data_IF_620952407616
#
_entry.id   IF_620952407616
#
_cell.length_a   1.000
_cell.length_b   1.000
_cell.length_c   1.000
_cell.angle_alpha   90.00
_cell.angle_beta   90.00
_cell.angle_gamma   90.00
#
_symmetry.space_group_name_H-M   'P 1'
#
loop_
_entity.id
_entity.type
_entity.pdbx_description
1 polymer ?
#
# COMPACT_ATOMS: atom_id res chain seq x y z
N UNK A 1 1.26 8.73 18.30
CA UNK A 1 1.38 9.23 17.40
C UNK A 1 1.64 10.21 16.15
N UNK A 2 1.09 11.14 16.92
CA UNK A 2 1.03 12.70 16.00
C UNK A 2 2.07 13.58 16.00
N UNK A 3 3.46 13.34 17.24
CA UNK A 3 4.38 14.15 17.16
C UNK A 3 5.75 13.17 16.27
N UNK A 4 5.45 12.02 15.79
CA UNK A 4 6.99 11.76 15.08
C UNK A 4 6.48 12.24 13.44
N UNK A 5 4.92 11.36 12.95
CA UNK A 5 4.97 11.48 12.13
C UNK A 5 4.98 13.18 11.52
N UNK A 6 3.88 13.83 12.41
CA UNK A 6 4.28 15.68 11.95
C UNK A 6 5.61 15.97 12.10
N UNK A 7 6.37 15.73 12.54
CA UNK A 7 7.97 15.82 12.80
C UNK A 7 8.42 15.69 11.28
N UNK A 8 8.35 14.78 10.73
CA UNK A 8 9.11 13.77 9.63
C UNK A 8 8.57 14.52 8.24
N UNK A 9 7.07 14.43 8.05
CA UNK A 9 6.56 15.78 7.48
C UNK A 9 7.20 16.84 7.22
N UNK A 10 6.87 18.02 8.40
CA UNK A 10 7.32 18.89 8.31
C UNK A 10 9.26 19.78 7.90
N UNK A 11 9.88 18.66 8.59
CA UNK A 11 11.07 18.40 8.29
C UNK A 11 11.45 17.64 6.16
N UNK A 12 10.42 17.24 6.23
CA UNK A 12 10.53 16.84 4.52
C UNK A 12 10.33 18.20 3.69
N UNK A 13 9.32 18.55 4.12
CA UNK A 13 8.78 19.95 3.32
C UNK A 13 9.60 21.01 3.52
N UNK A 14 10.30 21.21 4.53
CA UNK A 14 11.18 22.39 4.78
C UNK A 14 12.77 21.75 3.83
N UNK A 15 13.34 20.19 3.82
CA UNK A 15 14.31 20.25 2.79
C UNK A 15 13.66 20.30 1.51
N UNK A 16 12.32 20.01 1.21
CA UNK A 16 12.26 19.98 -0.24
C UNK A 16 12.01 21.47 -0.34
N UNK A 17 11.78 22.86 0.12
CA UNK A 17 11.93 23.75 -0.41
C UNK A 17 13.34 24.47 -0.19
N UNK A 18 14.35 23.48 0.28
CA UNK A 18 15.40 24.14 0.10
C UNK A 18 16.25 23.65 -1.03
N UNK A 19 15.90 22.40 -1.31
CA UNK A 19 16.28 22.03 -2.70
C UNK A 19 15.99 21.89 -3.80
N UNK A 20 14.61 22.15 -3.60
CA UNK A 20 13.14 22.35 -4.88
C UNK A 20 12.65 23.53 -4.56
N UNK A 21 13.09 24.89 -4.54
CA UNK A 21 12.03 26.49 -4.05
C UNK A 21 11.41 26.14 -4.71
N UNK A 22 9.79 26.25 -4.81
CA UNK A 22 8.89 26.51 -4.87
C UNK A 22 8.38 25.40 -6.06
N UNK A 23 8.99 24.81 -5.95
CA UNK A 23 8.81 23.23 -7.08
C UNK A 23 7.56 22.34 -6.51
N UNK A 24 7.35 22.36 -5.36
CA UNK A 24 6.57 21.43 -4.23
C UNK A 24 5.38 22.34 -4.06
N UNK A 25 4.19 22.05 -5.05
CA UNK A 25 2.77 23.19 -4.72
C UNK A 25 1.69 22.01 -3.92
N UNK A 26 1.68 20.50 -4.22
CA UNK A 26 1.26 19.90 -3.56
C UNK A 26 1.38 18.59 -2.52
N UNK A 27 0.97 18.44 -1.39
CA UNK A 27 1.55 17.24 -0.24
C UNK A 27 0.40 16.70 0.48
N UNK A 28 -0.07 14.92 -0.13
CA UNK A 28 -1.08 14.43 0.47
C UNK A 28 -0.75 13.41 0.99
N UNK A 29 -1.06 13.01 2.49
CA UNK A 29 -0.96 11.58 3.05
C UNK A 29 -2.15 10.45 2.58
N UNK A 30 -1.89 9.27 2.03
CA UNK A 30 -2.84 8.15 1.83
C UNK A 30 -2.52 7.06 2.83
N UNK A 31 -2.84 6.12 2.41
CA UNK A 31 -2.26 4.58 3.17
C UNK A 31 -3.00 4.99 4.51
N UNK A 32 -1.93 3.84 5.25
CA UNK A 32 -2.67 3.43 6.16
C UNK A 32 -2.69 4.67 6.97
N UNK A 33 -2.18 5.85 7.27
CA UNK A 33 -2.13 7.12 8.09
C UNK A 33 -3.89 7.45 7.98
N UNK A 34 -3.69 7.67 6.31
CA UNK A 34 -4.96 8.41 6.10
C UNK A 34 -5.90 7.29 6.59
N UNK A 35 -6.07 6.35 6.36
CA UNK A 35 -7.19 5.47 6.79
C UNK A 35 -7.32 5.23 8.37
N UNK A 36 -6.46 6.22 9.36
CA UNK A 36 -6.35 5.86 10.88
C UNK A 36 -6.07 4.45 11.14
N UNK A 37 -5.42 3.76 10.66
CA UNK A 37 -4.44 2.44 10.82
C UNK A 37 -3.23 2.53 10.89
N UNK A 38 -2.37 3.38 11.02
CA UNK A 38 -1.18 3.78 11.24
C UNK A 38 -0.35 2.83 12.54
N UNK A 39 0.42 1.98 11.46
CA UNK A 39 1.12 1.01 13.31
C UNK A 39 2.88 1.32 12.90
N UNK A 40 2.74 2.44 14.31
CA UNK A 40 4.34 2.19 14.53
C UNK A 40 5.15 0.72 14.61
N UNK A 41 6.36 1.03 13.69
CA UNK A 41 7.35 0.23 13.22
C UNK A 41 6.77 -0.69 12.28
N UNK A 42 5.49 -0.61 11.80
CA UNK A 42 5.01 -1.52 10.46
C UNK A 42 4.23 -0.43 9.64
N UNK A 43 4.41 0.66 9.02
CA UNK A 43 3.17 1.35 8.86
C UNK A 43 4.84 2.39 7.89
N UNK A 44 5.10 2.61 6.73
CA UNK A 44 5.23 3.45 5.79
C UNK A 44 4.45 4.71 5.97
N UNK A 45 4.57 5.66 5.64
CA UNK A 45 4.36 7.08 5.37
C UNK A 45 4.55 7.45 4.05
N UNK A 46 2.83 6.78 3.43
CA UNK A 46 2.06 7.01 1.81
C UNK A 46 2.13 8.41 1.71
N UNK A 47 2.43 9.34 0.50
CA UNK A 47 2.31 10.13 -0.09
C UNK A 47 2.11 10.33 -1.59
N UNK A 48 1.08 11.43 -1.83
CA UNK A 48 1.58 11.95 -3.47
C UNK A 48 1.71 13.75 -3.29
N UNK A 49 2.99 14.03 -4.34
CA UNK A 49 3.45 15.23 -4.07
C UNK A 49 3.51 15.76 -5.31
N UNK A 50 2.24 16.93 -5.48
CA UNK A 50 2.70 17.23 -6.98
C UNK A 50 3.45 18.57 -6.92
N UNK A 51 4.32 18.33 -8.10
CA UNK A 51 5.13 19.63 -8.77
C UNK A 51 4.52 20.12 -9.09
N UNK A 52 5.07 21.92 -9.14
CA UNK A 52 4.95 22.75 -10.64
C UNK A 52 4.82 22.36 -12.03
N UNK A 53 6.18 22.03 -12.41
CA UNK A 53 6.37 20.94 -14.05
C UNK A 53 6.92 19.43 -13.58
N UNK A 54 6.96 19.00 -14.29
CA UNK A 54 7.81 17.69 -15.14
C UNK A 54 9.26 18.10 -13.95
N UNK A 55 9.65 17.41 -12.84
CA UNK A 55 11.08 17.54 -12.53
C UNK A 55 11.74 17.29 -13.94
N UNK A 56 13.15 18.08 -13.66
CA UNK A 56 14.26 17.65 -14.55
C UNK A 56 15.24 17.02 -13.83
N UNK A 57 16.03 16.38 -14.55
CA UNK A 57 16.97 14.98 -14.29
C UNK A 57 17.90 15.48 -13.24
N UNK A 58 18.28 16.72 -12.94
CA UNK A 58 18.85 17.88 -11.93
C UNK A 58 17.63 17.84 -11.02
N UNK A 59 16.82 17.87 -10.87
CA UNK A 59 15.50 18.05 -9.94
C UNK A 59 15.57 16.68 -9.23
N UNK A 60 15.69 16.17 -10.05
CA UNK A 60 15.39 14.52 -9.35
C UNK A 60 16.22 14.25 -8.71
N UNK A 61 17.86 14.73 -9.00
CA UNK A 61 18.93 14.06 -8.13
C UNK A 61 19.11 14.61 -6.41
N UNK A 62 18.26 16.32 -6.90
CA UNK A 62 17.89 17.09 -5.54
C UNK A 62 17.08 16.45 -4.51
N UNK A 63 15.83 15.75 -5.66
CA UNK A 63 14.96 15.29 -4.53
C UNK A 63 15.32 14.03 -3.60
N UNK A 64 16.74 13.13 -4.73
CA UNK A 64 17.05 12.24 -3.86
C UNK A 64 17.82 12.65 -2.91
N UNK A 65 18.90 13.64 -2.94
CA UNK A 65 19.23 14.24 -1.81
C UNK A 65 18.10 14.63 -0.24
N UNK A 66 16.95 15.00 -0.96
CA UNK A 66 16.12 15.52 0.17
C UNK A 66 15.35 13.94 0.90
N UNK A 67 15.40 13.25 0.78
CA UNK A 67 15.28 11.95 0.66
C UNK A 67 15.79 11.10 1.55
N UNK A 68 17.01 11.20 1.38
CA UNK A 68 18.80 10.66 1.56
C UNK A 68 19.25 11.34 2.75
N UNK A 69 19.10 12.61 2.85
CA UNK A 69 19.34 13.12 4.33
C UNK A 69 17.83 13.29 5.55
N UNK A 70 16.92 12.90 4.99
CA UNK A 70 15.21 12.63 6.10
C UNK A 70 15.84 11.34 6.00
N UNK A 71 16.22 10.53 5.25
CA UNK A 71 16.49 8.79 5.91
C UNK A 71 17.64 9.11 7.28
N UNK A 72 18.66 9.76 6.51
CA UNK A 72 19.66 9.84 7.58
C UNK A 72 19.45 10.39 8.86
N UNK A 73 18.25 10.88 9.09
CA UNK A 73 18.05 11.32 10.54
C UNK A 73 16.66 10.44 10.90
N UNK A 74 16.06 10.17 10.34
CA UNK A 74 14.85 9.08 10.93
C UNK A 74 14.58 7.71 9.87
N UNK A 75 14.60 6.77 10.72
CA UNK A 75 14.85 5.81 10.13
C UNK A 75 13.66 5.08 9.73
N UNK A 76 12.91 5.32 11.06
CA UNK A 76 11.10 4.89 10.71
C UNK A 76 10.20 6.21 10.88
N UNK A 77 9.17 5.89 10.46
CA UNK A 77 8.92 4.98 9.52
C UNK A 77 9.58 5.74 8.45
N UNK A 78 9.46 4.77 7.44
CA UNK A 78 9.82 5.06 6.02
C UNK A 78 8.71 6.13 4.69
N UNK A 79 9.23 6.89 4.05
CA UNK A 79 8.57 7.18 3.11
C UNK A 79 8.53 6.48 2.40
N UNK A 80 6.93 6.15 1.55
CA UNK A 80 6.93 5.57 0.11
C UNK A 80 5.56 6.46 -0.63
N UNK A 81 6.26 7.07 -1.92
CA UNK A 81 5.48 8.19 -2.35
C UNK A 81 5.61 8.30 -3.74
N UNK A 82 4.78 9.08 -4.31
CA UNK A 82 4.86 9.50 -5.90
C UNK A 82 5.10 10.82 -6.14
N UNK A 83 5.59 11.32 -7.16
CA UNK A 83 5.72 12.67 -7.91
C UNK A 83 5.18 12.69 -9.39
N UNK A 84 4.14 13.89 -9.11
CA UNK A 84 3.28 13.67 -10.23
C UNK A 84 2.88 15.80 -10.92
N UNK A 85 2.52 16.09 -11.75
CA UNK A 85 1.57 17.27 -12.04
C UNK A 85 0.67 17.07 -11.93
N UNK A 86 0.26 18.76 -11.62
CA UNK A 86 -1.44 18.83 -11.29
C UNK A 86 -2.47 18.16 -12.68
N UNK A 87 -1.74 18.30 -14.22
CA UNK A 87 -2.15 17.57 -15.15
C UNK A 87 -2.24 16.14 -15.33
N UNK A 88 -1.78 15.84 -14.71
CA UNK A 88 -1.34 14.16 -14.36
C UNK A 88 -2.57 13.48 -12.97
N UNK A 89 -3.09 14.44 -11.90
CA UNK A 89 -3.82 14.33 -10.79
C UNK A 89 -5.26 13.67 -11.18
N UNK A 90 -5.44 12.85 -10.79
CA UNK A 90 -6.66 12.09 -10.87
C UNK A 90 -6.69 11.11 -12.48
N UNK A 91 -5.72 11.22 -13.11
CA UNK A 91 -5.53 10.60 -14.60
C UNK A 91 -5.51 9.22 -13.99
N UNK A 92 -6.09 8.00 -14.59
CA UNK A 92 -5.58 6.28 -14.57
C UNK A 92 -4.85 5.99 -16.07
N UNK A 93 -5.00 7.04 -17.11
CA UNK A 93 -3.84 7.01 -18.86
C UNK A 93 -2.88 7.02 -18.67
N UNK A 94 -2.42 7.60 -17.76
CA UNK A 94 -0.45 8.04 -17.40
C UNK A 94 -0.12 7.58 -16.49
N UNK A 95 1.46 7.78 -16.38
CA UNK A 95 2.52 6.78 -15.63
C UNK A 95 3.02 8.72 -14.37
N UNK A 96 2.96 7.48 -13.03
CA UNK A 96 3.40 8.29 -11.99
C UNK A 96 5.09 8.89 -12.54
N UNK A 97 5.15 10.03 -12.24
CA UNK A 97 6.55 10.87 -12.89
C UNK A 97 8.01 10.30 -12.42
N UNK A 98 8.05 9.61 -10.84
CA UNK A 98 8.53 9.54 -10.44
C UNK A 98 8.17 8.73 -9.13
N UNK A 99 8.46 7.52 -8.97
CA UNK A 99 7.86 7.01 -7.31
C UNK A 99 9.23 6.44 -6.70
N UNK A 100 9.04 7.22 -5.15
CA UNK A 100 10.26 6.93 -3.93
C UNK A 100 9.91 5.73 -3.39
N UNK A 101 10.08 4.93 -3.25
CA UNK A 101 9.86 3.09 -2.51
C UNK A 101 11.34 2.91 -1.91
N UNK A 102 11.56 2.27 -0.98
CA UNK A 102 12.84 1.57 -0.30
C UNK A 102 14.33 2.14 -0.58
N UNK A 103 14.04 3.32 -0.35
CA UNK A 103 14.93 4.34 0.06
C UNK A 103 15.76 5.11 -1.77
N UNK A 104 15.04 4.78 -2.31
CA UNK A 104 15.45 4.91 -3.87
C UNK A 104 14.23 5.93 -4.94
N UNK A 105 14.69 6.75 -5.81
CA UNK A 105 13.96 7.22 -6.37
C UNK A 105 13.65 6.77 -7.87
N UNK A 106 12.71 6.03 -8.23
CA UNK A 106 12.41 5.73 -9.71
C UNK A 106 11.81 6.03 -10.78
N UNK A 107 11.49 5.78 -12.11
CA UNK A 107 11.03 7.11 -12.81
C UNK A 107 10.33 5.85 -13.24
N UNK A 108 8.33 6.45 -13.42
CA UNK A 108 7.19 5.55 -14.07
C UNK A 108 7.17 4.50 -13.33
N UNK A 109 6.03 4.69 -12.70
CA UNK A 109 4.68 3.42 -12.69
C UNK A 109 3.57 3.74 -13.17
N UNK A 110 2.59 2.99 -13.18
CA UNK A 110 0.90 2.69 -13.42
C UNK A 110 0.56 3.40 -12.57
N UNK A 111 -0.39 4.51 -12.73
CA UNK A 111 -1.51 4.97 -11.50
C UNK A 111 -2.31 3.65 -11.06
N UNK A 112 -2.22 3.83 -9.85
CA UNK A 112 -3.02 2.94 -9.06
C UNK A 112 -4.56 3.28 -8.88
N UNK A 113 -5.45 2.85 -8.97
CA UNK A 113 -6.77 3.40 -8.67
C UNK A 113 -7.97 3.58 -7.57
N UNK A 114 -6.60 2.31 -6.48
CA UNK A 114 -6.89 2.30 -4.72
C UNK A 114 -6.25 3.53 -4.39
N UNK A 115 -4.96 4.22 -4.78
CA UNK A 115 -4.41 5.41 -4.31
C UNK A 115 -5.12 6.12 -4.51
N UNK A 116 -5.81 6.21 -5.52
CA UNK A 116 -6.99 7.66 -6.11
C UNK A 116 -7.95 7.24 -5.05
N UNK A 117 -8.62 6.19 -4.61
CA UNK A 117 -9.65 6.15 -4.05
C UNK A 117 -9.69 6.66 -2.76
N UNK A 118 -8.41 6.68 -1.90
CA UNK A 118 -8.11 6.54 -0.46
C UNK A 118 -7.64 8.23 -0.73
N UNK A 119 -6.99 9.07 -2.04
CA UNK A 119 -6.93 9.85 -1.49
C UNK A 119 -8.25 10.77 -2.10
N UNK A 120 -9.08 10.29 -2.56
CA UNK A 120 -10.40 11.19 -2.45
C UNK A 120 -11.20 11.38 -1.72
N UNK A 121 -10.89 9.97 -0.81
CA UNK A 121 -11.93 9.66 0.48
C UNK A 121 -11.03 10.49 1.90
N UNK A 122 -10.04 9.84 2.06
CA UNK A 122 -9.50 9.97 2.89
C UNK A 122 -8.08 10.97 3.27
N UNK A 123 -7.42 11.47 2.48
CA UNK A 123 -6.49 11.83 1.99
C UNK A 123 -5.98 13.10 3.37
N UNK A 124 -4.86 13.00 3.86
CA UNK A 124 -4.61 14.47 4.93
C UNK A 124 -3.74 15.20 4.03
N UNK A 125 -4.44 16.91 3.69
CA UNK A 125 -3.14 17.49 3.15
C UNK A 125 -2.78 17.96 3.83
N UNK A 126 -1.10 18.60 3.58
CA UNK A 126 -0.49 18.92 4.04
C UNK A 126 -0.07 20.24 3.02
N UNK A 127 -0.67 20.36 2.13
CA UNK A 127 0.11 21.40 1.05
C UNK A 127 -1.13 21.41 -0.05
N UNK A 128 -1.45 22.42 -0.88
CA UNK A 128 -1.92 22.63 -1.99
C UNK A 128 -3.62 22.58 -1.69
N UNK A 129 -4.45 22.64 -2.84
CA UNK A 129 -5.53 22.89 -2.48
C UNK A 129 -6.24 21.77 -1.60
N UNK A 130 -7.24 21.92 -1.01
CA UNK A 130 -8.64 21.00 -1.13
C UNK A 130 -8.67 19.80 -1.72
N UNK A 131 -8.62 18.48 -0.67
CA UNK A 131 -8.72 17.35 -2.05
C UNK A 131 -10.43 17.68 -3.05
N UNK A 132 -11.65 18.21 -2.06
CA UNK A 132 -12.80 18.12 -2.63
C UNK A 132 -12.85 19.39 -3.79
N UNK A 133 -11.65 20.18 -4.07
CA UNK A 133 -11.18 21.47 -4.87
C UNK A 133 -10.81 20.53 -6.39
N UNK A 134 -10.73 19.07 -5.63
CA UNK A 134 -9.37 18.50 -6.99
C UNK A 134 -10.39 17.18 -7.66
N UNK A 135 -10.20 17.21 -8.84
CA UNK A 135 -11.10 15.97 -9.56
C UNK A 135 -10.21 15.12 -9.57
N UNK A 136 -10.82 14.08 -9.07
CA UNK A 136 -10.43 12.22 -8.98
C UNK A 136 -11.69 11.47 -9.73
N UNK A 137 -11.68 11.78 -10.87
CA UNK A 137 -13.15 10.92 -11.78
C UNK A 137 -12.93 9.32 -11.16
N UNK A 138 -12.44 8.81 -10.20
CA UNK A 138 -12.60 7.36 -10.11
C UNK A 138 -13.88 6.38 -10.30
N UNK A 139 -14.13 5.49 -10.98
CA UNK A 139 -15.07 5.20 -10.81
C UNK A 139 -15.22 3.57 -10.25
N UNK A 140 -16.37 3.04 -10.19
CA UNK A 140 -16.53 1.54 -9.03
C UNK A 140 -16.04 0.65 -10.09
N UNK A 141 -15.99 0.87 -11.27
CA UNK A 141 -15.27 -0.26 -12.22
C UNK A 141 -14.16 -0.29 -11.98
N UNK A 142 -13.23 0.69 -12.53
CA UNK A 142 -11.98 0.88 -12.56
C UNK A 142 -11.34 0.33 -11.18
N UNK A 143 -11.95 0.33 -10.42
CA UNK A 143 -11.42 -0.34 -8.89
C UNK A 143 -11.66 -1.80 -8.97
N UNK A 144 -12.81 -2.08 -9.29
CA UNK A 144 -12.93 -3.75 -9.54
C UNK A 144 -11.83 -4.32 -10.30
N UNK A 145 -12.17 -3.67 -11.64
CA UNK A 145 -10.77 -4.20 -12.80
C UNK A 145 -9.36 -3.99 -12.27
N UNK A 146 -8.75 -3.12 -11.50
CA UNK A 146 -7.84 -3.16 -11.16
C UNK A 146 -7.44 -4.15 -10.06
N UNK A 147 -8.97 -4.79 -9.05
CA UNK A 147 -8.65 -5.24 -8.20
C UNK A 147 -8.42 -6.96 -8.87
N UNK A 148 -9.22 -7.09 -10.17
CA UNK A 148 -9.34 -8.34 -10.15
C UNK A 148 -7.85 -8.94 -11.32
N UNK A 149 -7.48 -7.79 -12.07
CA UNK A 149 -5.92 -7.64 -12.80
C UNK A 149 -5.20 -8.18 -11.54
N UNK A 150 -4.94 -7.41 -10.70
CA UNK A 150 -3.76 -7.50 -9.49
C UNK A 150 -4.01 -8.82 -9.06
N UNK A 151 -5.28 -9.25 -8.42
CA UNK A 151 -5.22 -10.52 -8.42
C UNK A 151 -5.11 -12.00 -8.93
N UNK A 152 -5.50 -11.98 -10.28
CA UNK A 152 -5.06 -12.61 -11.38
C UNK A 152 -3.60 -12.94 -11.79
N UNK A 153 -3.44 -11.74 -11.59
CA UNK A 153 -1.24 -11.65 -12.15
C UNK A 153 -0.67 -11.64 -11.21
N UNK A 154 -0.37 -10.43 -10.28
CA UNK A 154 0.34 -10.36 -8.88
C UNK A 154 0.06 -11.40 -7.99
N UNK A 155 -0.80 -11.47 -7.69
CA UNK A 155 -1.63 -12.64 -6.50
C UNK A 155 -0.96 -13.82 -6.63
N UNK A 156 -1.71 -13.87 -7.77
CA UNK A 156 -1.60 -15.60 -8.35
C UNK A 156 -0.13 -15.88 -8.82
N UNK A 157 0.58 -15.28 -8.75
CA UNK A 157 2.06 -15.49 -9.80
C UNK A 157 2.34 -15.89 -8.23
N UNK A 158 2.98 -14.85 -7.64
CA UNK A 158 3.00 -15.21 -6.09
C UNK A 158 2.60 -16.41 -5.38
N UNK A 159 1.52 -16.44 -5.51
CA UNK A 159 1.30 -17.63 -4.37
C UNK A 159 1.47 -19.02 -5.48
N UNK A 160 1.69 -19.19 -6.21
CA UNK A 160 2.05 -20.40 -7.31
C UNK A 160 3.73 -20.53 -6.90
N UNK A 161 4.12 -19.22 -7.05
CA UNK A 161 5.58 -19.12 -6.94
C UNK A 161 6.41 -19.84 -5.47
N UNK A 162 5.22 -19.10 -4.51
CA UNK A 162 5.34 -20.39 -3.36
C UNK A 162 4.97 -21.43 -3.08
N UNK A 163 4.14 -22.17 -3.49
CA UNK A 163 3.97 -23.77 -3.89
C UNK A 163 4.42 -24.39 -4.54
N UNK A 164 5.63 -23.89 -5.31
CA UNK A 164 6.67 -24.32 -6.23
C UNK A 164 7.80 -24.89 -5.18
N UNK A 165 8.22 -23.87 -4.36
CA UNK A 165 9.35 -24.28 -3.25
C UNK A 165 8.72 -24.34 -2.10
N UNK A 166 7.93 -24.80 -1.42
CA UNK A 166 7.82 -24.78 -0.07
C UNK A 166 8.66 -24.87 1.01
N UNK A 167 9.61 -25.73 0.50
CA UNK A 167 10.44 -25.64 1.15
C UNK A 167 11.83 -25.15 1.25
N UNK A 168 11.80 -24.18 0.36
CA UNK A 168 12.58 -22.78 0.62
C UNK A 168 12.03 -21.65 1.40
N UNK A 169 10.48 -21.69 1.69
CA UNK A 169 10.17 -20.48 2.16
C UNK A 169 10.50 -21.19 3.96
N UNK A 170 10.09 -22.61 4.85
CA UNK A 170 11.01 -22.53 5.41
C UNK A 170 12.19 -22.26 5.63
N UNK A 171 12.48 -22.73 5.01
CA UNK A 171 14.28 -22.05 5.11
C UNK A 171 15.10 -20.75 5.49
N UNK A 172 13.99 -19.43 5.17
CA UNK A 172 13.27 -18.36 5.24
C UNK A 172 13.91 -18.33 7.29
N UNK A 173 14.61 -17.42 7.73
CA UNK A 173 13.91 -16.61 8.82
C UNK A 173 12.78 -16.84 9.27
N UNK A 174 12.68 -16.81 10.48
CA UNK A 174 10.71 -17.14 10.71
C UNK A 174 9.88 -15.77 10.61
N UNK A 175 11.26 -14.63 10.93
CA UNK A 175 10.80 -13.11 10.92
C UNK A 175 9.81 -13.01 9.73
N UNK A 176 10.94 -13.29 8.10
CA UNK A 176 10.48 -13.67 7.11
C UNK A 176 9.52 -14.00 6.63
N UNK A 177 9.47 -15.32 7.02
CA UNK A 177 7.79 -16.48 6.33
C UNK A 177 6.91 -15.48 7.13
N UNK A 178 6.81 -14.73 8.63
CA UNK A 178 5.53 -14.46 9.29
C UNK A 178 5.13 -12.68 8.51
N UNK A 179 6.29 -11.91 8.08
CA UNK A 179 6.39 -10.94 7.36
C UNK A 179 5.43 -11.39 6.05
N UNK A 180 5.66 -12.03 5.62
CA UNK A 180 5.50 -12.62 4.21
C UNK A 180 3.99 -13.01 4.33
N UNK A 181 3.54 -14.27 5.29
CA UNK A 181 2.09 -14.81 5.56
C UNK A 181 1.17 -13.55 5.76
N UNK A 182 1.97 -12.16 6.54
CA UNK A 182 0.73 -10.91 6.98
C UNK A 182 0.45 -10.24 6.03
N UNK A 183 1.55 -9.71 5.17
CA UNK A 183 1.45 -9.20 3.92
C UNK A 183 0.56 -9.37 2.94
N UNK A 184 0.79 -11.16 2.11
CA UNK A 184 0.13 -11.29 1.67
C UNK A 184 -1.27 -11.88 2.01
N UNK A 185 -1.53 -12.46 3.30
CA UNK A 185 -2.91 -12.98 3.99
C UNK A 185 -4.30 -11.46 3.74
N UNK A 186 -3.21 -10.83 4.60
CA UNK A 186 -4.43 -9.08 4.66
C UNK A 186 -4.47 -8.18 3.32
N UNK A 187 -3.15 -8.26 2.15
CA UNK A 187 -3.57 -7.58 1.19
C UNK A 187 -4.50 -8.35 0.45
N UNK A 188 -4.47 -9.84 0.25
CA UNK A 188 -5.68 -10.46 -0.46
C UNK A 188 -7.07 -10.20 0.23
N UNK A 189 -7.27 -10.51 1.47
CA UNK A 189 -8.38 -9.71 2.37
C UNK A 189 -8.55 -8.25 2.23
N UNK A 190 -7.95 -7.61 1.73
CA UNK A 190 -8.32 -6.20 1.26
C UNK A 190 -8.78 -6.12 0.10
N UNK A 191 -8.25 -7.09 -0.54
CA UNK A 191 -8.95 -7.14 -2.53
C UNK A 191 -10.12 -7.54 -2.35
N UNK A 192 -10.41 -8.87 -1.32
CA UNK A 192 -11.86 -9.84 -1.04
C UNK A 192 -12.48 -8.61 -0.67
N UNK A 193 -12.23 -7.30 -0.09
CA UNK A 193 -13.32 -6.51 0.67
C UNK A 193 -13.64 -5.56 -0.50
N UNK A 194 -12.82 -5.32 -0.89
CA UNK A 194 -12.69 -4.23 -1.79
C UNK A 194 -14.10 -4.52 -3.02
N UNK A 195 -13.69 -5.63 -3.44
CA UNK A 195 -15.12 -6.42 -4.60
C UNK A 195 -16.00 -6.17 -3.88
N UNK A 196 -16.16 -6.85 -2.72
CA UNK A 196 -17.63 -6.92 -2.02
C UNK A 196 -18.46 -5.44 -1.60
N UNK A 197 -17.61 -4.19 -0.77
CA UNK A 197 -18.38 -3.73 -0.31
C UNK A 197 -17.67 -2.48 -1.17
N UNK A 198 -17.47 -2.66 -2.55
CA UNK A 198 -16.53 -1.29 -3.39
C UNK A 198 -15.68 -0.02 -2.11
N UNK A 199 -15.38 -0.66 -1.42
CA UNK A 199 -14.99 0.10 -0.36
C UNK A 199 -12.97 -0.26 0.02
N UNK A 200 -12.81 0.85 0.92
CA UNK A 200 -11.29 0.77 1.33
C UNK A 200 -10.84 -0.01 2.28
N UNK A 201 -10.26 -0.30 3.41
CA UNK A 201 -10.25 -1.03 4.18
C UNK A 201 -8.73 -1.03 5.17
N UNK A 202 -8.28 -1.38 5.84
CA UNK A 202 -6.80 -1.38 6.61
C UNK A 202 -6.45 -2.05 6.48
N UNK A 203 -5.62 -3.02 6.85
CA UNK A 203 -4.91 -4.15 6.83
C UNK A 203 -5.54 -4.90 8.10
N UNK A 204 -5.84 -4.03 9.17
CA UNK A 204 -6.37 -5.04 10.63
C UNK A 204 -7.33 -5.13 10.11
N UNK A 205 -7.95 -4.20 9.32
CA UNK A 205 -9.75 -4.09 9.27
C UNK A 205 -10.08 -5.10 8.58
N UNK A 206 -9.15 -5.57 7.65
CA UNK A 206 -9.62 -6.80 6.07
C UNK A 206 -9.32 -8.20 6.87
N UNK A 207 -8.67 -8.25 8.13
CA UNK A 207 -8.59 -9.61 9.04
C UNK A 207 -9.59 -9.63 9.43
N UNK A 208 -10.02 -8.91 10.26
CA UNK A 208 -11.03 -8.44 11.27
C UNK A 208 -12.62 -8.73 9.88
N UNK A 209 -12.62 -8.35 9.08
CA UNK A 209 -13.62 -8.37 7.87
C UNK A 209 -13.45 -9.97 7.44
N UNK A 210 -12.31 -10.10 7.67
CA UNK A 210 -12.37 -12.14 7.06
C UNK A 210 -12.73 -12.74 7.87
N UNK A 211 -12.38 -13.04 9.25
CA UNK A 211 -12.99 -13.65 10.68
C UNK A 211 -14.58 -13.74 10.25
N UNK A 212 -15.54 -12.59 9.69
CA UNK A 212 -16.33 -12.82 9.47
C UNK A 212 -16.90 -13.38 8.17
N UNK A 213 -16.49 -13.45 7.88
CA UNK A 213 -17.11 -13.30 6.26
C UNK A 213 -16.58 -14.84 5.53
N UNK A 214 -14.82 -15.24 6.53
CA UNK A 214 -14.43 -16.51 5.26
C UNK A 214 -14.67 -17.52 6.58
N UNK A 215 -14.87 -18.92 6.04
CA UNK A 215 -14.95 -20.02 6.63
C UNK A 215 -13.74 -20.22 7.82
N UNK A 216 -14.83 -21.07 8.70
CA UNK A 216 -14.15 -21.08 10.15
C UNK A 216 -12.43 -21.93 10.04
N UNK A 217 -12.47 -22.60 8.95
CA UNK A 217 -11.69 -23.28 8.43
C UNK A 217 -9.82 -22.13 8.32
N UNK A 218 -10.49 -20.82 7.97
CA UNK A 218 -9.31 -20.34 7.60
C UNK A 218 -9.13 -19.02 8.71
N UNK A 219 -9.33 -19.25 9.62
CA UNK A 219 -9.45 -18.36 10.78
C UNK A 219 -8.20 -17.94 11.38
N UNK A 220 -7.43 -19.84 11.70
CA UNK A 220 -6.49 -19.23 12.56
C UNK A 220 -5.48 -18.84 11.77
N UNK A 221 -5.09 -18.92 9.95
CA UNK A 221 -4.47 -18.02 9.56
C UNK A 221 -4.61 -16.59 9.15
N UNK A 222 -6.02 -16.63 9.29
CA UNK A 222 -6.86 -14.52 9.38
C UNK A 222 -5.67 -14.34 11.16
N UNK A 223 -5.35 -14.80 12.51
CA UNK A 223 -5.65 -14.43 13.46
C UNK A 223 -4.00 -14.48 13.38
N UNK A 224 -3.13 -15.29 12.96
CA UNK A 224 -1.79 -15.18 12.69
C UNK A 224 -0.95 -14.20 12.20
N UNK A 225 -2.14 -13.58 11.02
CA UNK A 225 -1.72 -12.98 10.40
C UNK A 225 -2.24 -11.39 11.28
N UNK A 226 -3.05 -11.10 11.65
CA UNK A 226 -3.93 -10.36 12.75
C UNK A 226 -2.28 -10.27 13.96
N UNK A 227 -2.19 -11.02 14.50
CA UNK A 227 -1.34 -11.16 15.83
C UNK A 227 0.05 -10.39 15.04
N UNK A 228 0.77 -11.03 13.91
CA UNK A 228 1.87 -10.81 13.32
C UNK A 228 2.28 -9.24 13.05
N UNK A 229 0.76 -8.70 12.49
CA UNK A 229 0.65 -7.19 12.30
C UNK A 229 0.48 -6.15 13.50
N UNK A 230 -0.22 -6.99 14.58
CA UNK A 230 0.04 -6.31 16.26
C UNK A 230 1.77 -6.13 16.57
N UNK A 231 2.31 -6.35 15.86
CA UNK A 231 4.01 -6.82 16.23
C UNK A 231 4.18 -8.03 17.42
N UNK A 232 3.09 -8.77 17.65
CA UNK A 232 3.02 -9.92 18.30
C UNK A 232 3.41 -11.24 17.57
N UNK A 233 5.18 -11.40 17.31
CA UNK A 233 5.24 -12.13 16.20
C UNK A 233 5.76 -13.49 16.93
N UNK A 234 5.63 -15.11 16.45
CA UNK A 234 5.56 -16.17 17.50
C UNK A 234 7.46 -16.28 17.29
N UNK A 235 7.64 -16.45 18.33
CA UNK A 235 9.07 -17.04 18.12
C UNK A 235 9.60 -18.13 17.89
N UNK A 236 8.89 -19.35 17.36
CA UNK A 236 9.51 -20.17 16.38
C UNK A 236 8.51 -20.14 15.19
N UNK A 237 9.53 -20.90 14.09
CA UNK A 237 8.98 -20.31 12.86
C UNK A 237 7.53 -20.98 12.72
N UNK A 238 6.95 -20.94 11.82
CA UNK A 238 5.88 -21.97 11.70
C UNK A 238 6.13 -22.88 10.65
N UNK A 239 5.03 -24.09 11.13
CA UNK A 239 4.98 -25.03 11.13
C UNK A 239 4.54 -25.43 9.07
N UNK A 240 4.79 -26.39 8.56
CA UNK A 240 4.55 -26.82 7.08
C UNK A 240 3.01 -26.88 7.11
N UNK A 241 2.26 -27.21 8.01
CA UNK A 241 0.52 -26.73 7.48
C UNK A 241 0.61 -25.63 7.47
N UNK A 242 0.15 -24.91 8.58
CA UNK A 242 -0.06 -23.65 8.67
C UNK A 242 0.30 -22.46 7.35
N UNK A 243 1.70 -22.66 6.63
CA UNK A 243 2.14 -22.27 5.47
C UNK A 243 1.20 -22.75 4.35
N UNK A 244 0.73 -24.15 4.35
CA UNK A 244 -0.12 -24.76 3.21
C UNK A 244 -1.68 -24.12 3.15
N UNK A 245 -2.14 -23.75 4.82
CA UNK A 245 -3.18 -23.16 4.78
C UNK A 245 -3.37 -22.12 4.45
N UNK A 246 -2.13 -21.17 4.71
CA UNK A 246 -1.97 -19.89 4.31
C UNK A 246 -2.25 -19.94 2.47
N UNK A 247 -1.47 -20.73 1.78
CA UNK A 247 -1.66 -20.90 0.31
C UNK A 247 -2.79 -21.33 -0.23
N UNK A 248 -3.60 -21.98 0.50
CA UNK A 248 -4.47 -22.28 0.16
C UNK A 248 -5.81 -21.34 0.42
N UNK A 249 -5.67 -20.60 1.57
CA UNK A 249 -6.43 -19.18 1.83
C UNK A 249 -6.55 -18.11 0.48
N UNK A 250 -4.85 -17.94 0.26
CA UNK A 250 -4.67 -16.81 -1.01
C UNK A 250 -5.59 -17.47 -2.38
N UNK A 251 -5.54 -18.74 -2.42
CA UNK A 251 -6.11 -19.57 -3.68
C UNK A 251 -7.69 -19.29 -3.66
N UNK A 252 -8.05 -19.04 -2.62
CA UNK A 252 -9.47 -19.17 -2.37
C UNK A 252 -9.82 -17.71 -2.61
N UNK A 253 -9.17 -16.67 -1.94
CA UNK A 253 -9.32 -15.41 -1.73
C UNK A 253 -9.42 -14.97 -3.56
N UNK A 254 -8.45 -15.41 -4.17
CA UNK A 254 -7.99 -15.02 -5.60
C UNK A 254 -8.80 -15.81 -6.24
N UNK A 255 -9.55 -16.83 -6.17
CA UNK A 255 -10.81 -17.51 -7.10
C UNK A 255 -11.94 -16.90 -6.64
N UNK A 256 -12.51 -16.06 -5.30
CA UNK A 256 -13.70 -15.59 -4.51
C UNK A 256 -13.96 -14.05 -5.22
N UNK A 257 -12.77 -13.48 -5.20
CA UNK A 257 -12.49 -12.16 -5.75
C UNK A 257 -13.24 -12.13 -7.42
N UNK A 258 -12.94 -13.23 -8.17
CA UNK A 258 -12.96 -13.40 -9.90
C UNK A 258 -15.10 -13.52 -9.74
N UNK A 259 -15.65 -14.51 -8.40
CA UNK A 259 -16.56 -15.00 -8.41
C UNK A 259 -17.67 -13.74 -8.53
N UNK A 260 -17.08 -12.59 -7.40
CA UNK A 260 -17.96 -11.97 -6.63
C UNK A 260 -18.31 -10.91 -7.99
N UNK A 261 -17.09 -10.53 -8.80
CA UNK A 261 -17.62 -9.83 -10.11
C UNK A 261 -18.51 -10.40 -10.90
N UNK A 262 -18.77 -11.79 -10.98
CA UNK A 262 -19.88 -12.66 -11.87
C UNK A 262 -20.89 -12.20 -11.26
N UNK A 263 -21.27 -11.53 -10.27
CA UNK A 263 -22.33 -11.70 -9.20
C UNK A 263 -23.13 -10.43 -9.34
N UNK A 264 -21.52 -9.24 -9.68
CA UNK A 264 -22.33 -7.65 -9.50
C UNK A 264 -23.16 -7.34 -10.97
N UNK A 265 -24.33 -6.55 -10.78
CA UNK A 265 -25.15 -6.41 -11.86
C UNK A 265 -24.16 -5.06 -12.48
N UNK A 266 -24.18 -5.33 -13.86
CA UNK A 266 -23.65 -5.29 -14.69
C UNK A 266 -24.56 -3.53 -15.56
#
# INVERSE_FOLDING_TARGET
MESGFNLIMAEYMELADRYLPGRLEGLYIHGSAALGAFEPGKSDIDFAAVTKEVLTQEEAVRLQKVHRELASRHRYPELDGCYLVWDDFGSLSKELRYVYNGGELAEGAPFNPVMWRILKDHAIRLRGPEISDLSIPIQEDDLAEYIIENSQSYWRKRTEAMKTDPDGILSLPAEKIYEELEWSILGLLRQFYTIRENGIISKSGAGEYGLIHMPDKWHPVIELALLVRKGNMPAAAPEKDVIMDALQLMDALSSSILIEKKGLPS
#
